data_IF_799714618745
#
_entry.id   IF_799714618745
#
_cell.length_a   1.000
_cell.length_b   1.000
_cell.length_c   1.000
_cell.angle_alpha   90.00
_cell.angle_beta   90.00
_cell.angle_gamma   90.00
#
_symmetry.space_group_name_H-M   'P 1'
#
loop_
_entity.id
_entity.type
_entity.pdbx_description
1 polymer ?
#
# COMPACT_ATOMS: atom_id res chain seq x y z
N UNK A 1 -2.84 -27.67 -4.73
CA UNK A 1 -2.07 -27.38 -5.90
C UNK A 1 -1.62 -26.27 -6.51
N UNK A 2 -1.23 -25.36 -5.93
CA UNK A 2 -1.19 -24.07 -7.11
C UNK A 2 -0.84 -24.34 -8.77
N UNK A 3 -1.62 -24.22 -9.53
CA UNK A 3 -1.43 -24.12 -10.98
C UNK A 3 -0.33 -23.56 -10.94
N UNK A 4 0.69 -23.83 -11.25
CA UNK A 4 1.62 -23.56 -11.87
C UNK A 4 1.25 -23.38 -13.10
N UNK A 5 2.35 -21.83 -13.71
CA UNK A 5 2.21 -21.39 -14.84
C UNK A 5 3.62 -22.00 -15.68
N UNK A 6 3.34 -22.72 -16.60
CA UNK A 6 4.48 -23.77 -17.04
C UNK A 6 4.20 -22.83 -18.84
N UNK A 7 5.53 -22.59 -19.17
CA UNK A 7 6.16 -21.23 -19.81
C UNK A 7 6.97 -22.62 -21.06
N UNK A 8 5.94 -22.74 -22.09
CA UNK A 8 7.06 -23.47 -23.59
C UNK A 8 8.28 -22.64 -23.98
N UNK A 9 9.07 -24.31 -24.13
CA UNK A 9 10.54 -23.57 -24.87
C UNK A 9 10.53 -22.61 -25.90
N UNK A 10 9.69 -22.93 -26.81
CA UNK A 10 9.69 -21.62 -27.95
C UNK A 10 9.61 -19.86 -27.37
N UNK A 11 8.11 -20.39 -26.58
CA UNK A 11 7.76 -19.06 -25.95
C UNK A 11 8.86 -19.13 -25.30
N UNK A 12 9.71 -18.96 -24.46
CA UNK A 12 11.37 -18.65 -23.46
C UNK A 12 12.34 -18.23 -24.50
N UNK A 13 12.48 -18.83 -25.32
CA UNK A 13 13.70 -19.08 -26.53
C UNK A 13 13.09 -17.59 -27.91
N UNK A 14 11.76 -17.31 -27.85
CA UNK A 14 11.26 -16.69 -28.90
C UNK A 14 11.75 -14.85 -27.61
N UNK A 15 11.16 -15.01 -26.93
CA UNK A 15 11.32 -13.90 -26.09
C UNK A 15 12.68 -13.07 -25.67
N UNK A 16 13.99 -14.38 -25.63
CA UNK A 16 15.12 -13.82 -25.33
C UNK A 16 15.95 -13.40 -26.77
N UNK A 17 15.18 -13.95 -27.66
CA UNK A 17 16.13 -13.40 -29.05
C UNK A 17 15.43 -12.24 -28.99
N UNK A 18 13.98 -11.85 -29.54
CA UNK A 18 13.32 -10.65 -29.62
C UNK A 18 14.11 -9.16 -27.99
N UNK A 19 14.69 -9.84 -26.96
CA UNK A 19 15.46 -9.09 -26.08
C UNK A 19 16.50 -8.75 -26.35
N UNK A 20 17.03 -9.86 -27.52
CA UNK A 20 18.62 -9.52 -27.57
C UNK A 20 17.86 -8.58 -28.53
N UNK A 21 17.38 -8.77 -29.97
CA UNK A 21 17.33 -7.39 -31.11
C UNK A 21 16.75 -6.10 -30.53
N UNK A 22 16.92 -5.96 -29.05
CA UNK A 22 15.94 -4.80 -28.25
C UNK A 22 14.56 -4.47 -28.42
N UNK A 23 13.81 -5.75 -29.08
CA UNK A 23 11.91 -5.38 -28.80
C UNK A 23 11.63 -5.83 -27.69
N UNK A 24 10.41 -5.45 -27.02
CA UNK A 24 9.92 -5.98 -26.06
C UNK A 24 7.89 -6.54 -26.92
N UNK A 25 7.28 -7.19 -26.43
CA UNK A 25 6.26 -7.94 -26.86
C UNK A 25 5.51 -7.14 -27.43
N UNK A 26 5.52 -6.01 -26.15
CA UNK A 26 4.12 -4.87 -26.20
C UNK A 26 4.72 -3.54 -27.03
N UNK A 27 5.89 -3.59 -27.58
CA UNK A 27 6.29 -3.01 -28.35
C UNK A 27 6.76 -1.47 -27.98
N UNK A 28 7.23 -1.48 -26.51
CA UNK A 28 7.83 -0.50 -25.73
C UNK A 28 8.99 -0.32 -25.98
N UNK A 29 9.82 0.60 -25.31
CA UNK A 29 11.23 0.70 -25.09
C UNK A 29 11.50 0.04 -24.39
N UNK A 30 12.85 -0.31 -24.35
CA UNK A 30 13.32 -1.49 -22.94
C UNK A 30 13.12 -0.54 -21.43
N UNK A 31 13.50 0.76 -21.14
CA UNK A 31 13.23 1.87 -20.03
C UNK A 31 11.72 2.49 -20.08
N UNK A 32 10.77 2.57 -20.85
CA UNK A 32 9.92 2.84 -21.09
C UNK A 32 8.81 2.23 -20.15
N UNK A 33 8.40 2.72 -19.11
CA UNK A 33 7.59 2.00 -18.13
C UNK A 33 6.04 1.92 -19.14
N UNK A 34 5.27 1.43 -18.38
CA UNK A 34 3.81 1.17 -18.74
C UNK A 34 2.46 2.37 -18.56
N UNK A 35 1.70 2.71 -19.13
CA UNK A 35 0.99 3.72 -18.50
C UNK A 35 0.53 3.60 -17.61
N UNK A 36 0.19 4.75 -16.94
CA UNK A 36 -0.40 5.16 -15.16
C UNK A 36 -1.94 5.71 -15.22
N UNK A 37 -2.69 4.39 -14.59
CA UNK A 37 -3.85 5.25 -14.13
C UNK A 37 -3.95 5.37 -12.76
N UNK A 38 -4.85 6.89 -12.83
CA UNK A 38 -4.94 6.70 -11.15
C UNK A 38 -5.85 7.50 -10.74
N UNK A 39 -7.08 6.72 -10.21
CA UNK A 39 -8.46 7.07 -9.58
C UNK A 39 -8.80 7.16 -8.34
N UNK A 40 -8.88 8.60 -8.08
CA UNK A 40 -8.79 9.03 -6.34
C UNK A 40 -10.02 8.71 -6.12
N UNK A 41 -11.12 7.98 -5.12
CA UNK A 41 -12.49 8.22 -4.89
C UNK A 41 -12.54 9.69 -4.00
N UNK A 42 -14.04 10.29 -4.77
CA UNK A 42 -14.09 11.41 -4.73
C UNK A 42 -15.14 11.31 -3.09
N UNK A 43 -15.59 10.49 -2.71
CA UNK A 43 -16.22 10.40 -1.33
C UNK A 43 -15.43 10.04 -0.11
N UNK A 44 -14.41 8.93 -0.46
CA UNK A 44 -13.86 8.63 0.93
C UNK A 44 -12.38 8.90 0.66
N UNK A 45 -11.25 9.58 1.47
CA UNK A 45 -10.47 9.89 1.32
C UNK A 45 -9.72 8.67 1.61
N UNK A 46 -8.15 8.60 1.17
CA UNK A 46 -7.09 7.46 1.18
C UNK A 46 -8.12 6.18 0.43
N UNK A 47 -8.72 6.48 -0.73
CA UNK A 47 -9.02 5.51 -1.11
C UNK A 47 -8.76 5.79 -2.86
N UNK A 48 -7.58 4.38 -3.05
CA UNK A 48 -7.21 4.84 -4.56
C UNK A 48 -7.20 3.21 -5.62
N UNK A 49 -7.59 3.67 -6.60
CA UNK A 49 -7.07 2.59 -7.72
C UNK A 49 -6.58 3.33 -8.58
N UNK A 50 -5.35 2.12 -8.81
CA UNK A 50 -3.99 2.59 -9.23
C UNK A 50 -3.85 1.33 -10.37
N UNK A 51 -3.70 1.74 -11.65
CA UNK A 51 -3.07 0.57 -12.80
C UNK A 51 -2.12 1.06 -13.40
N UNK A 52 -1.23 -0.05 -13.27
CA UNK A 52 -0.23 -0.24 -14.48
C UNK A 52 -0.23 -0.72 -15.55
N UNK A 53 -0.68 -0.33 -16.76
CA UNK A 53 -1.17 -0.96 -18.41
C UNK A 53 -2.32 -1.94 -17.29
N UNK A 54 -2.12 -3.44 -17.15
CA UNK A 54 -3.00 -4.51 -16.91
C UNK A 54 -3.15 -4.60 -15.51
N UNK A 55 -1.83 -4.39 -14.75
CA UNK A 55 -1.58 -4.75 -13.12
C UNK A 55 -2.38 -3.41 -12.62
N UNK A 56 -3.23 -4.04 -11.88
CA UNK A 56 -4.17 -3.25 -10.78
C UNK A 56 -4.17 -3.08 -9.50
N UNK A 57 -4.65 -2.40 -8.42
CA UNK A 57 -3.93 -2.71 -7.62
C UNK A 57 -5.23 -1.54 -6.79
N UNK A 58 -5.94 -1.99 -5.47
CA UNK A 58 -6.67 -1.36 -4.68
C UNK A 58 -6.24 -0.74 -3.36
N UNK A 59 -6.38 0.14 -3.06
CA UNK A 59 -5.39 0.64 -1.48
C UNK A 59 -6.54 1.73 -1.04
N UNK A 60 -6.34 0.84 -0.15
CA UNK A 60 -7.17 1.99 1.61
C UNK A 60 -6.31 2.59 2.74
N UNK A 61 -6.40 3.56 3.05
CA UNK A 61 -6.02 4.06 4.19
C UNK A 61 -6.46 4.01 5.36
N UNK A 62 -6.20 3.84 6.46
CA UNK A 62 -7.42 3.83 7.63
C UNK A 62 -6.33 4.23 9.08
N UNK A 63 -7.45 4.87 9.55
CA UNK A 63 -6.77 5.53 11.10
C UNK A 63 -7.35 4.95 12.22
N UNK A 64 -6.93 4.68 13.31
CA UNK A 64 -7.81 3.99 14.56
C UNK A 64 -6.57 4.75 15.67
N UNK A 65 -7.52 5.13 16.68
CA UNK A 65 -6.61 5.30 17.88
C UNK A 65 -5.85 4.24 18.53
N UNK A 66 -5.00 4.13 19.05
CA UNK A 66 -4.18 3.33 19.92
C UNK A 66 -3.46 3.70 20.73
N UNK A 67 -2.81 2.79 22.03
CA UNK A 67 -2.20 2.82 22.39
C UNK A 67 -0.60 2.93 21.72
N UNK A 68 0.12 3.66 21.74
CA UNK A 68 1.77 3.45 21.33
C UNK A 68 2.57 2.28 22.01
N UNK A 69 3.53 1.59 21.51
CA UNK A 69 4.79 0.96 22.03
C UNK A 69 5.21 1.67 22.97
N UNK A 70 5.77 0.85 24.53
CA UNK A 70 6.30 1.28 26.06
C UNK A 70 7.64 1.68 25.07
N UNK A 71 8.55 1.33 23.82
CA UNK A 71 9.43 1.87 23.51
C UNK A 71 9.46 2.75 22.84
N UNK A 72 8.30 4.04 22.11
CA UNK A 72 8.47 4.89 21.66
C UNK A 72 6.67 5.38 22.27
N UNK A 73 6.83 6.09 22.96
CA UNK A 73 5.70 6.74 23.36
C UNK A 73 4.98 7.89 22.83
N UNK A 74 5.88 8.95 22.07
CA UNK A 74 5.67 10.21 21.34
C UNK A 74 5.53 9.44 20.01
N UNK A 75 5.48 8.47 19.41
CA UNK A 75 5.65 8.39 17.87
C UNK A 75 4.39 7.59 17.35
N UNK A 76 3.29 7.46 16.91
CA UNK A 76 2.30 6.92 15.89
C UNK A 76 2.60 5.61 15.38
N UNK A 77 2.45 4.85 15.07
CA UNK A 77 2.06 3.62 14.80
C UNK A 77 1.75 3.42 13.12
N UNK A 78 2.57 2.98 12.18
CA UNK A 78 2.19 3.10 11.13
C UNK A 78 2.32 1.64 10.39
N UNK A 79 1.40 1.32 9.67
CA UNK A 79 1.70 -0.79 9.29
C UNK A 79 1.00 -0.55 7.88
N UNK A 80 1.49 -1.54 7.20
CA UNK A 80 0.97 -1.68 5.86
C UNK A 80 0.39 -3.41 5.61
N UNK A 81 -0.87 -3.68 5.34
CA UNK A 81 -1.11 -4.76 4.72
C UNK A 81 -1.02 -5.06 3.52
N UNK A 82 -0.80 -6.02 2.86
CA UNK A 82 -1.03 -6.17 1.44
C UNK A 82 -1.52 -8.16 1.73
N UNK A 83 -2.87 -7.56 0.79
CA UNK A 83 -2.97 -8.78 0.67
C UNK A 83 -3.29 -9.87 -1.14
N UNK A 84 -3.53 -10.59 -1.61
CA UNK A 84 -2.61 -10.89 -2.51
C UNK A 84 -3.76 -12.30 -2.90
N UNK A 85 -5.22 -11.81 -3.46
CA UNK A 85 -6.18 -12.74 -4.03
C UNK A 85 -5.80 -13.46 -4.83
N UNK A 86 -6.63 -15.09 -5.06
CA UNK A 86 -6.71 -15.90 -6.47
C UNK A 86 -7.31 -14.71 -7.31
N UNK A 87 -8.29 -13.42 -6.94
CA UNK A 87 -8.69 -12.79 -7.78
C UNK A 87 -7.40 -11.87 -8.89
N UNK A 88 -6.65 -11.76 -8.79
CA UNK A 88 -5.40 -11.10 -9.30
C UNK A 88 -4.46 -12.31 -10.13
N UNK A 89 -4.45 -13.46 -9.51
CA UNK A 89 -4.00 -14.76 -10.37
C UNK A 89 -4.57 -15.85 -9.80
N UNK A 90 -4.69 -17.08 -11.07
CA UNK A 90 -5.54 -18.44 -10.43
C UNK A 90 -4.46 -19.03 -9.89
N UNK A 91 -3.03 -18.51 -9.79
CA UNK A 91 -1.59 -19.40 -9.05
C UNK A 91 -1.46 -18.54 -7.50
N UNK A 92 -2.12 -18.03 -7.54
CA UNK A 92 -2.24 -17.18 -5.97
C UNK A 92 -3.12 -17.94 -5.53
N UNK A 93 -2.82 -18.89 -4.19
CA UNK A 93 -3.79 -19.53 -3.49
C UNK A 93 -4.16 -18.38 -2.17
N UNK A 94 -5.42 -18.43 -2.11
CA UNK A 94 -6.09 -17.12 -0.86
C UNK A 94 -5.69 -18.36 0.58
N UNK A 95 -4.91 -17.53 1.27
CA UNK A 95 -4.79 -17.95 2.75
C UNK A 95 -5.65 -17.86 3.47
N UNK A 96 -6.70 -18.71 3.42
CA UNK A 96 -7.81 -18.97 4.52
C UNK A 96 -7.46 -17.95 5.78
N UNK A 97 -7.95 -16.85 6.31
CA UNK A 97 -7.55 -16.32 7.83
C UNK A 97 -7.81 -18.07 9.30
N UNK A 98 -6.60 -17.82 9.37
CA UNK A 98 -6.55 -18.71 10.68
C UNK A 98 -5.16 -19.16 10.57
N UNK A 99 -4.28 -18.82 10.96
CA UNK A 99 -2.95 -20.08 11.71
C UNK A 99 -2.20 -21.19 10.38
N UNK A 100 -2.89 -21.21 9.26
CA UNK A 100 -2.11 -22.28 8.44
C UNK A 100 -1.71 -21.93 7.19
N UNK A 101 -0.77 -21.75 6.84
CA UNK A 101 0.12 -21.93 5.41
C UNK A 101 -0.53 -20.56 4.10
N UNK A 102 -0.24 -19.67 3.58
CA UNK A 102 1.23 -19.07 3.80
C UNK A 102 0.88 -17.74 3.07
N UNK A 103 1.08 -16.80 3.86
CA UNK A 103 1.72 -15.54 3.24
C UNK A 103 2.46 -15.82 2.40
N UNK A 104 2.11 -15.33 0.74
CA UNK A 104 3.62 -15.74 -0.08
C UNK A 104 4.67 -15.02 0.45
N UNK A 105 5.44 -15.31 0.57
CA UNK A 105 6.90 -14.96 0.48
C UNK A 105 7.18 -13.47 -0.19
N UNK A 106 6.61 -13.12 -1.37
CA UNK A 106 6.39 -12.31 -2.04
C UNK A 106 5.49 -11.14 -1.14
N UNK A 107 4.32 -11.17 -0.64
CA UNK A 107 3.42 -10.56 -0.15
C UNK A 107 4.18 -10.42 1.65
N UNK A 108 4.78 -10.82 1.64
CA UNK A 108 5.64 -10.40 3.25
C UNK A 108 6.42 -9.65 2.78
N UNK A 109 7.11 -9.64 1.64
CA UNK A 109 7.91 -9.00 1.36
C UNK A 109 8.17 -7.91 0.49
N UNK A 110 6.51 -7.75 0.07
CA UNK A 110 6.54 -6.48 -0.52
C UNK A 110 5.66 -5.48 0.95
N UNK A 111 5.08 -5.92 1.94
CA UNK A 111 4.70 -5.28 2.80
C UNK A 111 5.88 -4.51 3.90
N UNK A 112 6.71 -5.49 4.19
CA UNK A 112 8.21 -4.77 4.38
C UNK A 112 8.95 -4.23 3.93
N UNK A 113 8.84 -4.09 2.69
CA UNK A 113 9.44 -3.38 1.86
C UNK A 113 9.11 -1.88 1.58
N UNK A 114 7.85 -1.85 1.32
CA UNK A 114 7.17 -0.59 1.28
C UNK A 114 6.96 0.06 3.18
N UNK A 115 6.64 -0.49 3.91
CA UNK A 115 7.09 0.07 5.55
C UNK A 115 8.45 0.23 5.36
N UNK A 116 9.27 -0.35 5.39
CA UNK A 116 11.11 0.15 5.15
C UNK A 116 10.76 1.35 4.54
N UNK A 117 10.47 1.52 3.78
CA UNK A 117 10.45 2.39 2.56
C UNK A 117 9.84 4.16 2.82
N UNK A 118 8.37 3.61 3.58
CA UNK A 118 8.02 5.28 4.34
C UNK A 118 8.81 5.47 5.12
N UNK A 119 9.03 4.33 6.49
CA UNK A 119 9.59 4.82 8.00
C UNK A 119 11.11 5.52 8.01
N UNK A 120 11.90 4.57 6.75
CA UNK A 120 13.22 4.77 6.47
C UNK A 120 13.47 6.50 5.78
N UNK A 121 12.41 6.66 4.84
CA UNK A 121 12.57 7.82 4.17
C UNK A 121 11.58 9.17 4.96
N UNK A 122 11.31 8.92 6.10
CA UNK A 122 10.34 9.77 6.67
C UNK A 122 9.00 10.28 6.13
N UNK A 123 8.70 9.52 5.27
CA UNK A 123 8.03 10.28 4.21
C UNK A 123 6.49 10.36 4.94
N UNK A 124 6.38 10.19 6.29
CA UNK A 124 5.19 10.45 6.96
C UNK A 124 6.06 10.53 8.25
N UNK A 125 5.27 12.22 9.12
CA UNK A 125 5.62 12.00 10.37
C UNK A 125 5.00 11.69 11.54
N UNK A 126 5.86 10.82 12.18
CA UNK A 126 4.76 9.78 13.11
C UNK A 126 5.06 10.65 14.36
N UNK A 127 5.60 11.20 14.48
CA UNK A 127 5.44 12.26 15.78
C UNK A 127 4.23 13.39 15.52
N UNK A 128 3.87 13.75 14.77
CA UNK A 128 2.49 14.23 14.28
C UNK A 128 1.46 13.55 14.66
N UNK A 129 1.71 12.18 14.95
CA UNK A 129 0.40 11.36 15.08
C UNK A 129 0.32 10.83 16.39
N UNK A 130 1.23 11.36 17.24
CA UNK A 130 1.13 11.35 18.56
C UNK A 130 0.29 12.20 19.20
N UNK A 131 -1.01 12.18 20.23
CA UNK A 131 -1.98 12.62 20.19
C UNK A 131 -1.23 13.09 22.42
N UNK A 132 -1.83 11.96 23.00
CA UNK A 132 -1.28 12.24 24.21
C UNK A 132 -0.02 10.80 24.42
N UNK A 133 1.19 11.95 24.74
CA UNK A 133 2.21 10.67 25.03
C UNK A 133 2.29 9.69 25.75
N UNK A 134 2.13 8.57 25.48
CA UNK A 134 2.29 6.95 25.85
C UNK A 134 1.50 6.79 26.10
N UNK A 135 -0.04 7.16 26.06
CA UNK A 135 -1.55 6.92 26.30
C UNK A 135 -1.94 7.12 24.77
N UNK A 136 -2.48 7.70 23.69
CA UNK A 136 -3.26 7.82 22.93
C UNK A 136 -2.34 8.55 21.46
N UNK A 137 -2.39 7.39 20.41
CA UNK A 137 -1.58 8.14 19.10
C UNK A 137 -2.36 7.36 18.35
N UNK A 138 -2.28 8.19 17.30
CA UNK A 138 -2.98 7.38 15.77
C UNK A 138 -1.90 6.51 15.26
N UNK A 139 -2.91 5.23 14.69
CA UNK A 139 -2.43 4.63 14.60
C UNK A 139 -2.28 4.44 12.69
N UNK A 140 -2.12 4.59 11.72
CA UNK A 140 -2.34 4.82 10.25
C UNK A 140 -1.90 3.28 9.88
N UNK A 141 -3.15 2.73 8.83
CA UNK A 141 -3.06 1.56 8.08
C UNK A 141 -3.29 1.81 6.87
N UNK A 142 -2.55 1.01 5.82
CA UNK A 142 -2.32 0.86 4.59
C UNK A 142 -2.84 -0.12 4.16
N UNK A 143 -4.09 -0.24 4.00
CA UNK A 143 -4.32 -2.20 3.16
C UNK A 143 -4.47 -1.99 1.48
N UNK A 144 -3.21 -3.11 1.21
CA UNK A 144 -3.22 -2.80 -0.47
C UNK A 144 -3.55 -4.37 -1.30
N UNK A 145 -4.59 -4.19 -1.79
CA UNK A 145 -5.35 -5.45 -2.04
C UNK A 145 -5.11 -5.51 -3.85
N UNK A 146 -4.89 -6.88 -4.41
CA UNK A 146 -4.55 -6.71 -5.42
C UNK A 146 -6.00 -7.32 -6.65
N UNK A 147 -5.80 -6.87 -7.37
CA UNK A 147 -7.04 -6.93 -8.52
C UNK A 147 -6.77 -7.35 -9.45
N UNK A 148 -5.52 -7.29 -10.32
CA UNK A 148 -5.24 -8.09 -11.35
C UNK A 148 -3.39 -8.02 -11.54
N UNK A 149 -2.96 -9.05 -11.84
CA UNK A 149 -1.43 -9.59 -11.77
C UNK A 149 -1.32 -9.69 -12.84
N UNK A 150 -0.10 -8.60 -13.53
CA UNK A 150 0.66 -8.64 -14.93
C UNK A 150 1.92 -8.37 -14.52
N UNK A 151 2.78 -8.13 -13.45
CA UNK A 151 4.55 -8.29 -13.22
C UNK A 151 4.63 -6.51 -12.70
N UNK A 152 5.32 -6.10 -12.04
CA UNK A 152 5.41 -5.39 -11.21
C UNK A 152 4.88 -4.22 -10.15
N UNK A 153 4.91 -5.23 -9.13
CA UNK A 153 3.73 -5.09 -8.10
C UNK A 153 4.18 -3.97 -6.94
N UNK A 154 6.22 -4.50 -6.32
CA UNK A 154 6.82 -3.51 -6.15
C UNK A 154 6.32 -1.68 -6.29
N UNK A 155 6.86 -1.70 -7.35
CA UNK A 155 6.68 -0.17 -7.86
C UNK A 155 5.06 0.57 -7.48
N UNK A 156 4.02 -0.42 -8.36
CA UNK A 156 2.80 0.16 -8.21
C UNK A 156 2.19 0.20 -6.77
N UNK A 157 2.72 -0.48 -5.79
CA UNK A 157 2.45 -0.85 -4.57
C UNK A 157 2.85 0.45 -4.16
N UNK A 158 4.32 0.90 -3.80
CA UNK A 158 4.92 1.67 -3.27
C UNK A 158 4.56 3.43 -4.04
N UNK A 159 4.27 3.08 -5.34
CA UNK A 159 3.22 4.49 -5.64
C UNK A 159 2.24 4.65 -5.27
N UNK A 160 1.17 3.85 -5.16
CA UNK A 160 -0.40 3.61 -4.74
C UNK A 160 -0.62 3.71 -3.36
N UNK A 161 0.88 3.15 -2.50
CA UNK A 161 0.53 3.75 -0.76
C UNK A 161 0.90 5.00 -0.67
N UNK A 162 1.99 5.63 -1.21
CA UNK A 162 2.31 7.10 -1.29
C UNK A 162 0.60 8.12 -1.85
N UNK A 163 0.31 7.72 -2.79
CA UNK A 163 -0.56 8.29 -3.37
C UNK A 163 -1.99 7.98 -2.63
N UNK A 164 -2.54 6.87 -1.75
CA UNK A 164 -3.30 6.75 -1.04
C UNK A 164 -2.72 7.56 0.18
N UNK A 165 -1.69 7.91 1.31
CA UNK A 165 -1.11 8.54 2.30
C UNK A 165 -1.13 10.28 1.99
N UNK A 166 -1.10 10.51 0.85
CA UNK A 166 -1.27 11.98 0.44
C UNK A 166 -2.92 12.27 0.59
N UNK A 167 -3.52 11.36 -0.21
CA UNK A 167 -5.19 11.22 -0.31
C UNK A 167 -5.73 11.08 0.86
N UNK A 168 -5.12 10.67 1.54
CA UNK A 168 -6.13 10.48 3.38
C UNK A 168 -5.80 11.70 3.79
N UNK A 169 -7.62 12.03 4.64
CA UNK A 169 -7.02 12.96 5.82
C UNK A 169 -8.24 11.89 6.95
N UNK A 170 -7.04 12.65 8.34
CA UNK A 170 -7.20 11.95 9.37
C UNK A 170 -9.07 12.72 10.05
N UNK A 171 -9.74 12.39 10.97
CA UNK A 171 -10.59 13.13 11.76
C UNK A 171 -10.04 14.18 12.51
N UNK A 172 -10.42 14.99 13.11
CA UNK A 172 -10.01 16.24 13.73
C UNK A 172 -10.50 15.69 15.31
N UNK A 173 -9.04 16.01 15.75
CA UNK A 173 -9.54 15.52 17.51
C UNK A 173 -9.11 17.12 18.38
N UNK A 174 -9.42 16.94 19.64
CA UNK A 174 -9.47 17.89 20.60
C UNK A 174 -9.33 17.07 22.03
N UNK A 175 -8.18 17.88 22.22
CA UNK A 175 -7.32 17.14 23.61
C UNK A 175 -8.19 17.87 24.89
N UNK A 176 -8.57 17.61 25.91
CA UNK A 176 -9.81 18.37 26.85
C UNK A 176 -8.68 17.72 28.07
N UNK A 177 -7.63 17.76 28.88
CA UNK A 177 -6.76 17.45 29.71
C UNK A 177 -6.61 15.97 29.21
N UNK A 178 -7.20 15.05 29.82
CA UNK A 178 -6.93 13.69 29.80
C UNK A 178 -8.02 12.78 28.58
N UNK A 179 -8.72 13.62 27.93
CA UNK A 179 -9.85 12.61 27.55
C UNK A 179 -9.79 13.41 25.94
N UNK A 180 -10.18 12.54 24.88
CA UNK A 180 -9.71 13.03 23.38
C UNK A 180 -10.91 12.75 22.73
N UNK A 181 -11.50 14.31 22.21
CA UNK A 181 -12.84 14.34 21.81
C UNK A 181 -12.26 14.13 20.14
N UNK A 182 -13.02 13.36 19.27
CA UNK A 182 -13.48 12.83 18.22
C UNK A 182 -14.49 13.52 17.13
N UNK A 183 -14.07 14.48 16.29
CA UNK A 183 -14.87 15.28 15.54
C UNK A 183 -15.24 14.69 14.56
N UNK A 184 -16.81 14.16 13.87
CA UNK A 184 -17.22 13.34 13.08
C UNK A 184 -16.51 14.62 11.83
N UNK A 185 -16.70 13.72 10.34
CA UNK A 185 -16.40 14.42 9.29
C UNK A 185 -17.45 15.80 9.11
N UNK A 186 -18.21 15.62 9.61
CA UNK A 186 -19.79 16.56 9.62
C UNK A 186 -19.63 18.13 10.66
N UNK A 187 -19.15 17.98 11.48
CA UNK A 187 -18.69 18.60 12.66
C UNK A 187 -17.04 19.41 12.15
N UNK A 188 -16.06 18.56 11.58
CA UNK A 188 -15.06 19.97 11.23
C UNK A 188 -14.42 18.82 10.50
N UNK A 189 -13.82 19.91 9.41
CA UNK A 189 -12.94 19.44 7.89
C UNK A 189 -11.98 18.50 8.48
N UNK A 190 -11.85 16.90 7.54
CA UNK A 190 -10.47 16.47 8.24
C UNK A 190 -9.00 17.03 7.89
N UNK A 191 -8.64 16.72 8.96
CA UNK A 191 -6.95 17.06 8.73
C UNK A 191 -6.02 16.46 7.88
N UNK A 192 -5.29 16.64 6.83
CA UNK A 192 -4.27 15.68 6.03
C UNK A 192 -3.23 15.35 6.69
N UNK A 193 -2.96 14.57 6.30
CA UNK A 193 -1.57 14.46 7.16
C UNK A 193 -0.68 14.80 7.02
N UNK A 194 0.59 14.92 8.11
CA UNK A 194 1.75 15.69 7.64
C UNK A 194 3.29 14.84 7.39
N UNK A 195 3.26 15.42 5.93
CA UNK A 195 4.60 14.91 5.33
C UNK A 195 6.03 16.11 5.56
N UNK A 196 7.10 15.21 6.12
CA UNK A 196 8.11 16.46 6.15
C UNK A 196 8.39 16.58 4.35
N UNK A 197 7.72 18.16 4.09
CA UNK A 197 8.41 18.78 3.11
C UNK A 197 9.94 18.98 3.35
N UNK A 198 10.61 18.74 2.94
CA UNK A 198 12.15 19.19 2.61
C UNK A 198 12.13 20.11 1.54
#
# INVERSE_FOLDING_TARGET
MAKSYEISTNERDFILEALKNGLRLDSRKLLQMRELDIKLDEKEFGVVEISLGKTKLYIRVSSEMVQPYEDRPFEGIFQVSTEISPMAAPFFESGATGLSKSQTDEEILISRLIEKAVRRSNALDLESLCIIAGSKVWSIRVDIQFLNYDGNFIDICCLGAMIGLLHYKKTDCEVSGNDVIIYDTRQREPVPLKSDKQ
#
